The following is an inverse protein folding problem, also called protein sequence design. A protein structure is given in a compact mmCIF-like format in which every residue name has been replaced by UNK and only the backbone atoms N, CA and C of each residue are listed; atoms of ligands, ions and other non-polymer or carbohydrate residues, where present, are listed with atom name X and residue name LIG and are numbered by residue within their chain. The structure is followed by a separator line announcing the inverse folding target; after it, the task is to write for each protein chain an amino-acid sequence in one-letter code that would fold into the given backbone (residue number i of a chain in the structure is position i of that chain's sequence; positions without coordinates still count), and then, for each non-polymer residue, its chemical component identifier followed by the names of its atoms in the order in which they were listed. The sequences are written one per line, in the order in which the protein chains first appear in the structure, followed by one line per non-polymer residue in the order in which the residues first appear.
data_IF_485530439529
#
_entry.id   IF_485530439529
#
_cell.length_a   1.000
_cell.length_b   1.000
_cell.length_c   1.000
_cell.angle_alpha   90.00
_cell.angle_beta   90.00
_cell.angle_gamma   90.00
#
_symmetry.space_group_name_H-M   'P 1'
#
loop_
_entity.id
_entity.type
_entity.pdbx_description
1 polymer ?
#
# COMPACT_ATOMS: atom_id res chain seq x y z
N UNK A 1 13.90 -14.08 23.55
CA UNK A 1 12.86 -13.45 23.89
C UNK A 1 12.64 -12.22 24.23
N UNK A 2 12.36 -11.32 22.98
CA UNK A 2 11.65 -10.25 22.57
C UNK A 2 10.58 -10.14 21.40
N UNK A 3 9.61 -10.39 21.42
CA UNK A 3 8.51 -10.52 20.22
C UNK A 3 8.33 -8.65 19.90
N UNK A 4 8.83 -8.34 19.30
CA UNK A 4 9.26 -7.26 18.64
C UNK A 4 7.97 -7.29 17.49
N UNK A 5 6.50 -7.56 18.04
CA UNK A 5 5.87 -7.56 16.99
C UNK A 5 5.42 -5.66 16.70
N UNK A 6 5.81 -5.45 15.55
CA UNK A 6 5.51 -4.26 15.19
C UNK A 6 3.70 -4.68 14.75
N UNK A 7 2.99 -4.12 15.57
CA UNK A 7 1.70 -4.40 15.08
C UNK A 7 1.54 -3.92 14.61
N UNK A 8 0.91 -3.38 13.58
CA UNK A 8 0.13 -3.47 12.66
C UNK A 8 -1.07 -3.41 12.67
N UNK A 9 -2.31 -2.61 12.93
CA UNK A 9 -3.74 -3.04 13.34
C UNK A 9 -4.37 -4.10 12.03
N UNK A 10 -3.77 -5.14 11.73
CA UNK A 10 -4.68 -6.28 11.16
C UNK A 10 -5.76 -6.48 12.03
N UNK A 11 -7.48 -5.95 11.72
CA UNK A 11 -8.38 -5.94 12.60
C UNK A 11 -8.50 -7.78 13.29
N UNK A 12 -8.79 -7.80 14.25
CA UNK A 12 -9.28 -9.08 15.10
C UNK A 12 -9.83 -9.77 13.82
N UNK A 13 -10.85 -9.47 13.51
CA UNK A 13 -11.37 -10.24 12.61
C UNK A 13 -11.21 -10.12 11.40
N UNK A 14 -10.57 -9.89 11.15
CA UNK A 14 -9.79 -10.15 9.44
C UNK A 14 -8.59 -11.19 9.55
N UNK A 15 -7.92 -11.32 11.31
CA UNK A 15 -7.26 -12.30 11.43
C UNK A 15 -7.99 -13.80 11.51
N UNK A 16 -8.98 -13.62 12.11
CA UNK A 16 -10.25 -14.54 12.55
C UNK A 16 -10.32 -15.61 11.28
N UNK A 17 -10.84 -14.70 10.45
CA UNK A 17 -10.92 -15.46 8.87
C UNK A 17 -9.87 -16.00 8.57
N UNK A 18 -8.69 -15.80 8.49
CA UNK A 18 -7.54 -16.57 8.10
C UNK A 18 -6.94 -17.42 8.98
N UNK A 19 -6.64 -18.91 7.97
CA UNK A 19 -6.23 -20.05 8.72
C UNK A 19 -4.36 -19.42 9.09
N UNK A 20 -3.76 -20.76 9.11
CA UNK A 20 -2.11 -19.95 9.83
C UNK A 20 -1.67 -19.71 8.59
N UNK A 21 -1.06 -20.70 7.92
CA UNK A 21 -0.71 -20.38 6.08
C UNK A 21 -1.18 -18.42 5.84
N UNK A 22 -2.63 -18.59 5.88
CA UNK A 22 -2.88 -17.32 5.34
C UNK A 22 -2.74 -15.74 5.85
N UNK A 23 -2.56 -16.05 7.24
CA UNK A 23 -2.36 -15.26 8.18
C UNK A 23 -0.52 -15.00 7.74
N UNK A 24 -0.23 -16.00 7.49
CA UNK A 24 1.43 -16.19 7.64
C UNK A 24 2.07 -15.12 5.97
N UNK A 25 1.07 -15.51 5.28
CA UNK A 25 1.19 -14.94 3.62
C UNK A 25 0.60 -12.97 4.04
N UNK A 26 -0.22 -12.98 4.66
CA UNK A 26 -0.48 -11.42 5.36
C UNK A 26 0.17 -10.61 5.51
N UNK A 27 1.06 -11.33 6.53
CA UNK A 27 2.15 -10.91 7.54
C UNK A 27 3.37 -10.86 6.94
N UNK A 28 3.86 -11.72 5.97
CA UNK A 28 4.94 -11.47 5.03
C UNK A 28 4.55 -9.88 3.99
N UNK A 29 3.42 -10.03 3.48
CA UNK A 29 2.81 -8.89 2.59
C UNK A 29 2.89 -7.43 3.44
N UNK A 30 2.47 -7.20 4.84
CA UNK A 30 2.51 -6.45 5.75
C UNK A 30 4.52 -5.98 5.88
N UNK A 31 4.98 -7.45 6.48
CA UNK A 31 6.22 -6.78 6.66
C UNK A 31 7.36 -6.31 5.21
N UNK A 32 6.61 -6.64 4.17
CA UNK A 32 7.39 -5.63 2.61
C UNK A 32 6.88 -4.73 2.50
N UNK A 33 5.69 -4.51 3.08
CA UNK A 33 5.47 -2.72 2.86
C UNK A 33 6.27 -1.93 4.24
N UNK A 34 6.31 -2.61 5.29
CA UNK A 34 7.80 -2.19 6.24
C UNK A 34 8.93 -1.83 6.02
N UNK A 35 9.40 -3.09 5.28
CA UNK A 35 11.13 -3.05 4.49
C UNK A 35 11.24 -2.22 3.85
N UNK A 36 9.84 -2.15 2.31
CA UNK A 36 9.99 -1.29 1.33
C UNK A 36 10.00 -0.16 1.40
N UNK A 37 9.97 0.56 3.04
CA UNK A 37 9.37 2.01 3.31
C UNK A 37 8.25 2.59 2.06
N UNK A 38 7.48 2.01 2.12
CA UNK A 38 6.04 2.57 1.45
C UNK A 38 5.04 3.51 1.93
N UNK A 39 5.18 3.41 2.87
CA UNK A 39 4.51 4.35 3.26
C UNK A 39 4.78 6.04 3.59
N UNK A 40 6.16 6.49 3.54
CA UNK A 40 7.35 7.43 3.41
C UNK A 40 7.01 7.81 1.91
N UNK A 41 7.03 6.41 0.89
CA UNK A 41 7.18 7.01 -0.34
C UNK A 41 5.49 7.56 -1.07
N UNK A 42 4.77 6.79 -0.11
CA UNK A 42 3.45 7.61 -0.49
C UNK A 42 2.73 8.75 -0.25
N UNK A 43 3.70 9.01 1.17
CA UNK A 43 3.54 10.32 1.69
C UNK A 43 4.27 11.31 0.90
N UNK A 44 5.49 11.22 0.38
CA UNK A 44 6.42 12.07 -0.58
C UNK A 44 5.71 12.48 -1.55
N UNK A 45 4.98 11.21 -2.16
CA UNK A 45 4.35 11.38 -3.66
C UNK A 45 3.30 12.14 -3.59
N UNK A 46 1.72 12.19 -2.28
CA UNK A 46 0.92 12.61 -2.16
C UNK A 46 1.57 14.22 -2.10
N UNK A 47 2.42 14.49 -1.36
CA UNK A 47 2.77 16.29 -1.22
C UNK A 47 3.17 16.87 -2.58
N UNK A 48 3.86 15.76 -3.53
CA UNK A 48 4.39 16.03 -4.79
C UNK A 48 3.18 16.33 -5.73
N UNK A 49 1.97 15.78 -5.54
CA UNK A 49 0.93 15.96 -6.52
C UNK A 49 -0.02 17.57 -5.91
N UNK A 50 0.37 17.44 -4.54
CA UNK A 50 -0.55 18.39 -4.02
C UNK A 50 -0.07 19.73 -4.45
N UNK A 51 1.19 20.05 -4.91
CA UNK A 51 2.04 21.05 -5.41
C UNK A 51 1.76 21.31 -6.85
N UNK A 52 1.70 19.74 -7.56
CA UNK A 52 2.08 19.66 -9.14
C UNK A 52 0.97 19.13 -9.88
N UNK A 53 -0.68 20.25 -9.89
CA UNK A 53 -1.32 19.22 -10.99
C UNK A 53 -0.59 17.94 -12.35
N UNK A 54 0.02 18.42 -12.47
CA UNK A 54 0.46 17.17 -13.90
C UNK A 54 0.52 16.24 -13.02
N UNK A 55 1.15 15.80 -11.34
CA UNK A 55 1.64 14.77 -10.80
C UNK A 55 0.45 14.12 -9.84
N UNK A 56 -0.85 14.38 -10.45
CA UNK A 56 -2.06 14.14 -9.34
C UNK A 56 -2.15 12.46 -9.69
N UNK A 57 -1.83 12.21 -10.45
CA UNK A 57 -1.78 10.45 -10.88
C UNK A 57 -1.10 9.38 -10.20
N UNK A 58 -0.02 10.33 -10.04
CA UNK A 58 1.52 9.73 -9.50
C UNK A 58 0.97 9.04 -8.15
N UNK A 59 0.78 9.31 -7.45
CA UNK A 59 -0.15 8.67 -5.92
C UNK A 59 -0.83 7.02 -5.89
N UNK A 60 -1.74 7.23 -7.18
CA UNK A 60 -2.51 6.14 -7.54
C UNK A 60 -1.73 5.18 -7.69
N UNK A 61 -0.67 5.27 -8.94
CA UNK A 61 0.35 4.51 -9.88
C UNK A 61 1.45 4.09 -8.57
N UNK A 62 1.82 4.98 -7.51
CA UNK A 62 2.85 4.69 -6.66
C UNK A 62 2.28 3.32 -5.56
N UNK A 63 1.24 3.79 -5.52
CA UNK A 63 0.34 2.59 -4.41
C UNK A 63 -0.33 1.26 -5.09
N UNK A 64 -0.36 1.50 -6.52
CA UNK A 64 -0.21 -0.04 -7.62
C UNK A 64 0.72 -0.89 -7.05
N UNK A 65 1.96 -0.06 -7.50
CA UNK A 65 3.08 -0.71 -7.40
C UNK A 65 3.88 -0.90 -6.31
N UNK A 66 3.68 -0.09 -4.92
CA UNK A 66 3.29 -0.92 -3.89
C UNK A 66 3.14 -1.95 -3.46
N UNK A 67 1.56 -2.44 -3.60
CA UNK A 67 1.05 -3.27 -3.67
C UNK A 67 1.59 -4.44 -4.32
N UNK A 68 1.82 -4.19 -5.64
CA UNK A 68 3.00 -5.26 -6.37
C UNK A 68 4.00 -5.93 -6.07
N UNK A 69 4.99 -4.87 -5.36
CA UNK A 69 5.90 -5.22 -5.13
C UNK A 69 5.84 -6.00 -3.75
N UNK A 70 4.74 -5.67 -2.63
CA UNK A 70 4.25 -6.39 -1.20
C UNK A 70 3.51 -8.10 -2.00
N UNK A 71 3.19 -8.12 -3.13
CA UNK A 71 2.60 -9.26 -3.10
C UNK A 71 3.53 -10.32 -3.71
N UNK A 72 4.56 -9.98 -4.75
CA UNK A 72 5.69 -10.71 -5.06
C UNK A 72 6.51 -10.87 -3.95
N UNK A 73 6.39 -9.92 -3.14
CA UNK A 73 7.60 -10.13 -2.07
C UNK A 73 6.67 -11.25 -0.98
N UNK A 74 5.62 -10.82 -0.64
CA UNK A 74 5.16 -12.49 0.03
C UNK A 74 4.48 -13.43 -0.64
N UNK A 75 4.82 -13.68 -1.92
CA UNK A 75 4.79 -14.89 -2.67
C UNK A 75 6.13 -15.61 -3.20
N UNK A 76 6.61 -14.75 -2.52
CA UNK A 76 7.74 -15.36 -3.23
C UNK A 76 8.74 -17.05 -3.16
N UNK A 77 8.01 -17.72 -2.25
CA UNK A 77 8.26 -19.35 -2.27
C UNK A 77 7.18 -19.87 -3.05
N UNK A 78 7.34 -20.91 -3.23
CA UNK A 78 6.32 -21.69 -4.38
C UNK A 78 5.10 -22.15 -3.48
N UNK A 79 4.11 -22.16 -4.26
CA UNK A 79 2.98 -22.28 -3.66
C UNK A 79 1.93 -21.05 -2.84
N UNK A 80 3.02 -19.95 -2.41
CA UNK A 80 2.50 -19.05 -1.67
C UNK A 80 1.75 -17.74 -2.50
N UNK A 81 1.57 -18.12 -4.00
CA UNK A 81 0.76 -17.45 -4.94
C UNK A 81 -0.65 -17.72 -4.28
N UNK A 82 -1.44 -18.57 -4.26
CA UNK A 82 -2.09 -19.30 -4.16
C UNK A 82 -3.42 -18.83 -2.52
N UNK A 83 -1.88 -19.26 -2.00
CA UNK A 83 -2.25 -19.18 -0.19
C UNK A 83 -2.76 -17.25 -0.33
N UNK A 84 -1.44 -16.59 -0.84
CA UNK A 84 -1.91 -15.37 -0.85
C UNK A 84 -3.35 -14.76 -1.71
N UNK A 85 -3.30 -15.07 -2.79
CA UNK A 85 -4.78 -14.58 -3.35
C UNK A 85 -6.17 -14.96 -2.52
N UNK A 86 -5.88 -16.51 -1.87
CA UNK A 86 -7.13 -16.56 -1.03
C UNK A 86 -7.46 -15.68 0.23
N UNK A 87 -6.16 -15.25 0.65
CA UNK A 87 -6.14 -14.52 1.71
C UNK A 87 -6.70 -13.02 1.47
N UNK A 88 -6.44 -12.52 0.57
CA UNK A 88 -6.90 -11.10 0.01
C UNK A 88 -8.37 -11.39 -0.23
N UNK A 89 -9.01 -12.31 -0.85
CA UNK A 89 -10.17 -13.15 -1.28
C UNK A 89 -11.12 -12.57 -0.41
N UNK A 90 -10.22 -13.26 1.26
CA UNK A 90 -10.99 -13.60 2.02
C UNK A 90 -11.11 -12.04 3.00
N UNK A 91 -9.91 -11.63 2.68
CA UNK A 91 -9.74 -10.04 3.53
C UNK A 91 -11.07 -9.12 2.56
N UNK A 92 -10.69 -9.28 1.12
CA UNK A 92 -11.82 -7.68 1.16
C UNK A 92 -13.24 -8.66 1.39
N UNK A 93 -13.91 -9.86 1.38
CA UNK A 93 -15.18 -10.14 1.93
C UNK A 93 -15.37 -9.62 2.99
N UNK A 94 -14.55 -9.87 4.29
CA UNK A 94 -14.64 -9.70 5.91
C UNK A 94 -15.06 -8.17 6.14
N UNK A 95 -14.00 -7.45 4.88
CA UNK A 95 -14.22 -5.98 4.62
C UNK A 95 -15.53 -5.16 4.18
N UNK A 96 -16.24 -6.14 3.36
CA UNK A 96 -17.83 -5.96 2.43
C UNK A 96 -18.85 -6.29 3.62
N UNK A 97 -18.36 -7.41 4.36
CA UNK A 97 -19.49 -7.91 5.69
C UNK A 97 -19.83 -6.45 6.57
N UNK A 98 -18.31 -6.03 7.19
CA UNK A 98 -18.47 -5.15 8.02
C UNK A 98 -19.01 -3.97 7.83
N UNK A 99 -18.62 -3.35 6.07
CA UNK A 99 -19.17 -2.38 5.83
C UNK A 99 -20.58 -2.61 5.64
N UNK A 100 -21.53 -3.71 5.51
CA UNK A 100 -22.86 -3.79 5.09
C UNK A 100 -23.32 -3.74 6.53
N UNK A 101 -22.60 -3.74 8.13
CA UNK A 101 -23.63 -4.69 9.30
C UNK A 101 -23.07 -2.97 9.78
N UNK A 102 -22.04 -2.23 9.02
CA UNK A 102 -21.80 -0.36 9.98
C UNK A 102 -22.65 0.24 9.30
N UNK A 103 -23.52 0.17 7.64
CA UNK A 103 -24.52 0.58 7.12
C UNK A 103 -25.61 0.33 7.39
N UNK A 104 -25.85 -0.91 8.54
CA UNK A 104 -27.33 -0.93 8.63
C UNK A 104 -27.61 -0.71 10.28
N UNK A 105 -26.68 -0.16 11.11
CA UNK A 105 -26.43 0.19 12.22
C UNK A 105 -26.79 1.55 12.45
N UNK A 106 -26.40 2.31 11.39
CA UNK A 106 -26.54 3.41 10.62
C UNK A 106 -27.29 4.55 9.75
N UNK A 107 -28.62 3.89 10.08
CA UNK A 107 -30.08 4.19 9.38
C UNK A 107 -30.42 5.47 9.95
N UNK A 108 -30.03 5.45 11.05
CA UNK A 108 -30.66 6.41 12.22
C UNK A 108 -29.98 8.56 12.19
N UNK A 109 -29.11 8.29 11.56
CA UNK A 109 -27.94 10.18 11.65
C UNK A 109 -27.36 10.06 10.14
N UNK A 110 -28.07 11.26 9.40
CA UNK A 110 -27.75 11.89 8.43
C UNK A 110 -26.82 12.15 7.73
N UNK A 111 -26.11 12.27 6.20
CA UNK A 111 -25.86 12.79 5.26
C UNK A 111 -24.16 13.32 5.91
N UNK A 112 -23.24 12.76 5.34
CA UNK A 112 -21.81 13.44 4.93
C UNK A 112 -21.28 12.46 4.56
N UNK A 113 -21.02 12.38 3.56
CA UNK A 113 -19.69 12.11 2.56
C UNK A 113 -18.30 12.63 3.58
N UNK A 114 -18.03 12.08 3.94
CA UNK A 114 -16.73 11.78 4.92
C UNK A 114 -15.72 10.44 3.89
N UNK A 115 -14.92 11.14 3.55
CA UNK A 115 -14.11 10.01 3.36
C UNK A 115 -13.08 9.37 4.76
N UNK A 116 -13.57 8.06 4.87
CA UNK A 116 -13.05 7.42 6.43
C UNK A 116 -11.88 7.03 6.04
N UNK A 117 -10.98 7.48 7.35
CA UNK A 117 -9.55 7.34 7.22
C UNK A 117 -9.43 5.99 7.70
N UNK A 118 -8.41 5.53 6.81
CA UNK A 118 -7.10 4.58 7.23
C UNK A 118 -8.17 3.28 7.47
N UNK A 119 -8.50 2.70 6.52
CA UNK A 119 -8.66 1.33 5.98
C UNK A 119 -7.60 0.67 4.72
N UNK A 120 -6.86 -0.10 4.99
CA UNK A 120 -6.01 -0.42 3.75
C UNK A 120 -6.81 -0.11 2.96
N UNK A 121 -6.34 -0.09 1.79
CA UNK A 121 -7.12 0.03 0.62
C UNK A 121 -7.71 -0.85 -0.44
N UNK A 122 -8.23 -2.03 -0.11
CA UNK A 122 -8.76 -2.64 -0.45
C UNK A 122 -10.20 -2.73 -1.45
N UNK A 123 -10.04 -1.11 -2.32
CA UNK A 123 -10.88 -1.54 -3.21
C UNK A 123 -11.16 -2.42 -4.29
N UNK A 124 -12.20 -2.91 -4.22
CA UNK A 124 -13.11 -4.12 -4.79
C UNK A 124 -12.53 -4.36 -5.96
N UNK A 125 -11.93 -3.77 -6.53
CA UNK A 125 -11.73 -3.85 -8.51
C UNK A 125 -10.19 -4.49 -8.47
N UNK A 126 -9.51 -3.63 -7.36
CA UNK A 126 -8.02 -4.00 -7.32
C UNK A 126 -7.71 -5.47 -6.33
N UNK A 127 -8.80 -5.72 -5.84
CA UNK A 127 -8.62 -6.99 -5.10
C UNK A 127 -8.37 -8.08 -6.56
N UNK A 128 -9.32 -7.95 -6.76
CA UNK A 128 -9.60 -8.90 -7.83
C UNK A 128 -8.80 -8.72 -9.38
N UNK A 129 -8.14 -8.06 -9.31
CA UNK A 129 -7.41 -7.96 -10.14
C UNK A 129 -5.86 -8.28 -9.86
N UNK A 130 -5.34 -7.99 -8.08
CA UNK A 130 -4.05 -8.80 -7.40
C UNK A 130 -4.31 -10.35 -7.26
N UNK A 131 -5.40 -10.45 -7.17
CA UNK A 131 -6.08 -12.36 -7.06
C UNK A 131 -5.52 -12.73 -9.10
N UNK A 132 -6.07 -12.09 -9.60
CA UNK A 132 -6.08 -12.81 -11.02
C UNK A 132 -4.59 -12.31 -11.21
N UNK A 133 -4.13 -11.86 -10.89
CA UNK A 133 -2.43 -11.53 -11.38
C UNK A 133 -2.08 -12.42 -10.82
N UNK A 134 -2.24 -12.91 -9.20
CA UNK A 134 -0.99 -14.20 -8.32
C UNK A 134 -1.77 -15.44 -9.16
N UNK A 135 -2.80 -15.84 -9.60
CA UNK A 135 -3.24 -16.65 -9.82
C UNK A 135 -2.74 -17.30 -11.43
N UNK A 136 -2.56 -16.09 -12.19
CA UNK A 136 -1.69 -16.08 -13.57
C UNK A 136 -0.41 -16.98 -13.48
N UNK A 137 0.24 -17.28 -14.11
CA UNK A 137 1.87 -17.58 -14.07
C UNK A 137 2.16 -16.39 -14.02
N UNK A 138 3.57 -16.69 -13.01
CA UNK A 138 4.47 -15.44 -12.50
C UNK A 138 4.75 -15.02 -13.69
N UNK A 139 5.20 -13.38 -13.68
CA UNK A 139 5.70 -12.40 -14.62
C UNK A 139 7.20 -13.16 -14.81
N UNK A 140 7.32 -13.27 -16.43
CA UNK A 140 9.23 -13.36 -16.56
C UNK A 140 9.82 -11.55 -15.63
N UNK A 141 10.39 -12.15 -14.72
CA UNK A 141 11.18 -10.56 -14.22
C UNK A 141 10.92 -9.92 -15.49
N UNK A 142 11.12 -9.04 -16.37
CA UNK A 142 11.27 -7.86 -16.81
C UNK A 142 12.01 -6.88 -16.74
N UNK A 143 13.42 -6.99 -16.91
CA UNK A 143 14.74 -6.05 -16.44
C UNK A 143 14.17 -4.54 -16.55
N UNK A 144 13.93 -3.98 -15.78
CA UNK A 144 13.70 -2.58 -16.05
C UNK A 144 15.40 -1.61 -16.27
N UNK A 145 15.12 -1.05 -17.16
CA UNK A 145 16.60 -0.91 -17.77
C UNK A 145 16.96 0.00 -16.84
N UNK A 146 18.36 0.12 -16.40
CA UNK A 146 19.13 0.70 -15.89
C UNK A 146 19.01 2.12 -16.20
N UNK A 147 18.62 3.07 -16.87
CA UNK A 147 18.19 4.32 -17.20
C UNK A 147 17.05 4.81 -16.83
N UNK A 148 15.67 3.70 -16.69
CA UNK A 148 14.85 4.42 -15.70
C UNK A 148 15.36 4.75 -14.40
N UNK A 149 15.89 3.35 -13.75
CA UNK A 149 16.52 3.44 -12.58
C UNK A 149 17.35 4.71 -11.66
N UNK A 150 18.06 5.39 -13.06
CA UNK A 150 19.08 6.56 -12.93
C UNK A 150 17.94 7.70 -12.77
N UNK A 151 17.34 7.84 -13.61
CA UNK A 151 16.88 8.90 -13.84
C UNK A 151 15.49 9.28 -12.34
N UNK A 152 14.64 8.30 -12.35
CA UNK A 152 14.05 8.32 -10.96
C UNK A 152 15.03 8.46 -9.69
N UNK A 153 15.79 8.17 -9.53
CA UNK A 153 16.92 8.45 -8.23
C UNK A 153 17.54 9.67 -8.52
N UNK A 154 17.92 10.54 -9.25
CA UNK A 154 18.39 11.52 -10.10
C UNK A 154 17.10 12.58 -9.55
N UNK A 155 16.07 12.39 -9.87
CA UNK A 155 15.09 13.07 -9.53
C UNK A 155 14.60 12.63 -8.30
N UNK A 156 14.55 12.22 -7.62
CA UNK A 156 14.52 12.24 -6.44
C UNK A 156 15.58 12.92 -5.63
N UNK A 157 16.52 11.89 -5.76
CA UNK A 157 17.56 13.73 -5.32
C UNK A 157 17.51 14.98 -5.67
N UNK A 158 17.01 15.43 -6.63
CA UNK A 158 16.90 16.95 -7.09
C UNK A 158 15.54 17.32 -5.98
N UNK A 159 14.73 16.73 -5.71
CA UNK A 159 13.44 17.87 -4.81
C UNK A 159 14.16 17.66 -3.55
N UNK A 160 14.92 16.31 -3.27
CA UNK A 160 15.36 16.33 -1.74
C UNK A 160 16.40 17.75 -1.54
N UNK A 161 17.28 18.34 -2.78
CA UNK A 161 18.21 19.15 -2.68
C UNK A 161 17.72 20.42 -2.61
N UNK A 162 16.97 20.49 -3.58
CA UNK A 162 15.65 21.87 -3.40
C UNK A 162 14.97 22.35 -2.58
N UNK A 163 14.14 21.54 -1.25
CA UNK A 163 13.45 21.27 -0.57
C UNK A 163 14.67 22.05 0.77
N UNK A 164 16.05 21.42 0.52
CA UNK A 164 16.89 21.98 1.57
C UNK A 164 17.38 23.10 1.45
N UNK A 165 17.55 23.51 -0.11
CA UNK A 165 18.25 24.85 -0.56
C UNK A 165 16.97 25.57 -0.15
N UNK A 166 15.78 25.03 0.01
CA UNK A 166 14.86 26.30 0.08
C UNK A 166 14.77 26.75 1.47
N UNK A 167 14.67 25.63 2.31
CA UNK A 167 14.63 25.62 4.00
C UNK A 167 15.82 26.29 4.27
N UNK A 168 17.13 26.68 3.87
CA UNK A 168 18.24 27.41 3.90
C UNK A 168 17.84 29.05 4.00
N UNK A 169 17.36 29.22 2.92
CA UNK A 169 17.27 30.40 2.31
C UNK A 169 16.12 31.17 3.50
N UNK A 170 15.09 30.35 3.42
CA UNK A 170 14.34 30.52 5.03
C UNK A 170 15.01 31.20 5.82
N UNK A 171 15.55 30.44 6.66
CA UNK A 171 15.87 30.43 7.79
C UNK A 171 16.90 31.65 7.53
N UNK A 172 17.80 32.42 6.65
CA UNK A 172 18.50 33.33 6.20
C UNK A 172 17.85 34.80 6.10
N UNK A 173 16.73 34.61 5.89
CA UNK A 173 15.20 35.95 5.64
C UNK A 173 15.20 36.43 7.11
N UNK A 174 15.16 35.52 8.68
CA UNK A 174 15.11 35.96 9.52
C UNK A 174 16.19 36.32 10.53
N UNK A 175 17.62 36.79 10.33
CA UNK A 175 18.67 36.78 10.62
C UNK A 175 18.97 38.11 10.01
#
# INVERSE_FOLDING_TARGET
MRDRWRHRLITAGLLDCLDAAERDAVLAHEHAHLTGGHHWLRMTVACCAAVDPLLRRLPDLVETACERWADEHAAREPGQRRVLARALGKAALATLQNARDAGDAGSAAAGQDRPSPTACGFHHHAVAERMAVLLDAPPRATRVPATVLLTTSALTAAMIGSAVHAGTDYLALFH
#
